data_IF_564623888957
#
_entry.id   IF_564623888957
#
_cell.length_a   1.000
_cell.length_b   1.000
_cell.length_c   1.000
_cell.angle_alpha   90.00
_cell.angle_beta   90.00
_cell.angle_gamma   90.00
#
_symmetry.space_group_name_H-M   'P 1'
#
loop_
_entity.id
_entity.type
_entity.pdbx_description
1 polymer ?
#
# COMPACT_ATOMS: atom_id res chain seq x y z
N UNK A 1 2.17 -8.04 -0.12
CA UNK A 1 3.21 -7.92 -1.08
C UNK A 1 2.91 -7.97 -3.00
N UNK A 2 2.58 -9.19 -2.75
CA UNK A 2 2.09 -9.66 -4.59
C UNK A 2 0.86 -9.01 -5.01
N UNK A 3 0.16 -8.60 -4.09
CA UNK A 3 -1.26 -8.08 -4.35
C UNK A 3 -1.43 -7.29 -5.55
N UNK A 4 -0.43 -6.06 -5.67
CA UNK A 4 -0.67 -5.09 -7.39
C UNK A 4 0.06 -6.36 -8.31
N UNK A 5 1.22 -7.18 -8.45
CA UNK A 5 1.45 -7.54 -9.52
C UNK A 5 0.71 -8.80 -9.58
N UNK A 6 -0.17 -9.17 -8.77
CA UNK A 6 -1.09 -10.15 -8.72
C UNK A 6 -2.23 -10.22 -9.59
N UNK A 7 -2.68 -8.72 -9.40
CA UNK A 7 -3.78 -8.05 -10.03
C UNK A 7 -3.76 -8.46 -11.68
N UNK A 8 -5.11 -8.65 -11.92
CA UNK A 8 -5.41 -9.05 -13.54
C UNK A 8 -5.44 -7.60 -14.67
N UNK A 9 -5.86 -6.51 -13.56
CA UNK A 9 -6.40 -5.10 -14.10
C UNK A 9 -5.19 -4.58 -14.17
N UNK A 10 -4.48 -4.58 -13.39
CA UNK A 10 -2.79 -4.07 -13.39
C UNK A 10 -2.39 -4.30 -14.38
N UNK A 11 -2.06 -5.56 -14.67
CA UNK A 11 -1.35 -6.43 -15.23
C UNK A 11 -1.65 -5.99 -16.90
N UNK A 12 -3.29 -6.12 -16.72
CA UNK A 12 -3.40 -5.38 -18.31
C UNK A 12 -3.17 -3.94 -18.68
N UNK A 13 -3.63 -3.41 -17.84
CA UNK A 13 -2.77 -2.03 -18.06
C UNK A 13 -1.64 -1.81 -18.36
N UNK A 14 -0.22 -2.24 -17.93
CA UNK A 14 1.02 -2.20 -17.81
C UNK A 14 0.80 -2.71 -19.06
N UNK A 15 0.13 -3.72 -19.62
CA UNK A 15 0.39 -4.51 -21.03
C UNK A 15 0.23 -3.42 -22.11
N UNK A 16 -1.36 -2.74 -21.78
CA UNK A 16 -1.45 -2.21 -22.65
C UNK A 16 -0.39 -0.63 -23.02
N UNK A 17 0.28 -0.06 -21.83
CA UNK A 17 1.01 0.84 -21.56
C UNK A 17 2.28 0.63 -22.29
N UNK A 18 2.79 -0.71 -22.56
CA UNK A 18 4.16 -1.53 -23.21
C UNK A 18 4.91 -1.63 -21.74
N UNK A 19 4.77 -1.38 -20.95
CA UNK A 19 5.10 -1.64 -19.06
C UNK A 19 5.25 -3.17 -19.03
N UNK A 20 6.58 -3.49 -19.50
CA UNK A 20 7.08 -5.27 -18.60
C UNK A 20 7.01 -4.94 -17.07
N UNK A 21 7.17 -5.87 -16.72
CA UNK A 21 6.59 -6.03 -14.91
C UNK A 21 7.29 -7.22 -14.56
N UNK A 22 8.64 -6.51 -13.65
CA UNK A 22 9.56 -7.86 -13.08
C UNK A 22 9.18 -7.84 -11.60
N UNK A 23 9.34 -9.24 -11.32
CA UNK A 23 8.69 -9.15 -9.21
C UNK A 23 10.13 -9.71 -9.27
N UNK A 24 11.04 -9.35 -8.48
CA UNK A 24 12.43 -9.66 -8.19
C UNK A 24 12.02 -10.20 -6.11
N UNK A 25 12.57 -11.37 -6.38
CA UNK A 25 13.08 -12.20 -5.01
C UNK A 25 14.38 -12.78 -5.42
N UNK A 26 15.02 -13.21 -4.05
CA UNK A 26 14.95 -12.12 -3.11
C UNK A 26 15.01 -10.83 -3.59
N UNK A 27 15.08 -9.54 -2.10
CA UNK A 27 15.00 -8.57 -2.98
C UNK A 27 16.27 -7.31 -2.60
N UNK A 28 16.84 -6.89 -3.53
CA UNK A 28 18.18 -6.31 -3.23
C UNK A 28 18.59 -5.88 -1.77
N UNK A 29 17.94 -5.36 -1.19
CA UNK A 29 17.88 -5.23 0.06
C UNK A 29 16.91 -4.21 0.44
N UNK A 30 16.23 -3.86 1.96
CA UNK A 30 15.00 -3.07 2.03
C UNK A 30 15.42 -1.84 1.59
N UNK A 31 16.40 -1.23 1.89
CA UNK A 31 16.82 0.17 1.97
C UNK A 31 17.30 0.79 0.25
N UNK A 32 18.20 -0.31 -0.24
CA UNK A 32 18.75 -0.17 -1.74
C UNK A 32 19.59 1.19 -1.43
N UNK A 33 20.82 0.83 -1.00
CA UNK A 33 21.85 1.36 -0.43
C UNK A 33 22.62 1.04 -1.71
N UNK A 34 23.16 2.22 -2.45
CA UNK A 34 24.19 2.17 -3.69
C UNK A 34 25.67 1.60 -3.25
N UNK A 35 25.91 1.69 -2.11
CA UNK A 35 27.11 1.85 -1.69
C UNK A 35 27.39 -0.06 -1.00
N UNK A 36 26.37 -1.14 -1.36
CA UNK A 36 26.14 -2.06 -0.69
C UNK A 36 26.65 -2.76 -2.10
N UNK A 37 26.30 -2.58 -2.83
CA UNK A 37 26.60 -3.11 -4.16
C UNK A 37 25.17 -4.03 -5.28
N UNK A 38 24.42 -3.23 -4.62
CA UNK A 38 22.94 -3.49 -4.89
C UNK A 38 22.78 -2.63 -6.56
N UNK A 39 23.67 -1.96 -7.11
CA UNK A 39 23.44 -0.82 -7.97
C UNK A 39 24.20 -2.52 -9.44
N UNK A 40 25.49 -2.97 -8.84
CA UNK A 40 26.15 -4.09 -9.93
C UNK A 40 24.59 -5.35 -10.01
N UNK A 41 24.04 -5.57 -8.97
CA UNK A 41 23.57 -6.60 -8.79
C UNK A 41 21.70 -6.08 -9.77
N UNK A 42 21.76 -5.03 -9.58
CA UNK A 42 20.78 -4.59 -10.83
C UNK A 42 20.77 -4.46 -12.13
N UNK A 43 22.35 -4.04 -12.37
CA UNK A 43 22.58 -3.93 -13.96
C UNK A 43 22.77 -5.12 -14.57
N UNK A 44 23.24 -5.95 -13.59
CA UNK A 44 23.55 -7.72 -14.46
C UNK A 44 22.21 -8.18 -14.33
N UNK A 45 21.19 -8.27 -13.80
CA UNK A 45 19.50 -8.47 -13.31
C UNK A 45 18.66 -7.87 -14.86
N UNK A 46 19.41 -6.41 -14.92
CA UNK A 46 18.52 -6.19 -16.54
C UNK A 46 19.57 -6.43 -17.79
N UNK A 47 20.30 -6.99 -17.93
CA UNK A 47 21.30 -7.75 -19.04
C UNK A 47 20.72 -9.02 -19.22
N UNK A 48 20.49 -9.54 -17.43
CA UNK A 48 20.29 -11.18 -17.85
C UNK A 48 19.07 -11.39 -18.30
N UNK A 49 18.03 -10.07 -17.98
CA UNK A 49 16.32 -10.05 -18.51
C UNK A 49 16.51 -10.19 -19.88
N UNK A 50 17.27 -8.84 -20.23
CA UNK A 50 17.31 -8.56 -22.19
C UNK A 50 17.72 -9.81 -22.86
N UNK A 51 18.62 -10.19 -22.18
CA UNK A 51 19.29 -11.47 -23.25
C UNK A 51 18.33 -12.84 -22.92
N UNK A 52 18.13 -12.94 -21.92
CA UNK A 52 17.07 -13.97 -21.62
C UNK A 52 15.68 -13.80 -22.54
N UNK A 53 14.96 -12.80 -22.76
CA UNK A 53 14.02 -12.44 -23.19
C UNK A 53 14.35 -12.41 -24.64
N UNK A 54 14.99 -11.85 -25.28
CA UNK A 54 15.92 -11.60 -26.57
C UNK A 54 14.95 -9.99 -26.96
N UNK A 55 15.05 -8.68 -25.56
CA UNK A 55 14.43 -7.90 -26.01
C UNK A 55 15.60 -6.96 -25.16
N UNK A 56 16.70 -6.74 -26.24
CA UNK A 56 17.92 -6.34 -25.70
C UNK A 56 17.68 -4.58 -25.23
N UNK A 57 16.72 -4.09 -25.60
CA UNK A 57 15.90 -2.59 -25.11
C UNK A 57 15.98 -2.68 -23.66
N UNK A 58 15.50 -3.91 -22.75
CA UNK A 58 15.42 -3.89 -21.97
C UNK A 58 16.75 -3.58 -20.29
N UNK A 59 17.70 -3.81 -21.48
CA UNK A 59 19.13 -3.44 -20.67
C UNK A 59 18.94 -2.00 -19.81
N UNK A 60 18.76 -0.79 -21.12
CA UNK A 60 18.20 0.40 -20.75
C UNK A 60 17.17 0.97 -20.85
N UNK A 61 16.14 0.63 -20.87
CA UNK A 61 14.62 0.70 -20.76
C UNK A 61 15.07 1.79 -19.28
N UNK A 62 13.99 2.44 -19.02
CA UNK A 62 13.74 3.44 -18.46
C UNK A 62 12.42 2.53 -17.11
N UNK A 63 12.93 2.84 -15.46
CA UNK A 63 12.77 1.93 -14.43
C UNK A 63 11.24 2.89 -13.68
N UNK A 64 10.39 1.82 -13.56
CA UNK A 64 9.32 2.22 -12.41
C UNK A 64 9.76 1.13 -11.11
N UNK A 65 11.06 2.51 -10.67
CA UNK A 65 10.42 1.15 -9.32
C UNK A 65 9.42 1.28 -8.24
N UNK A 66 9.26 0.46 -7.97
CA UNK A 66 8.18 0.57 -6.89
C UNK A 66 8.41 -0.83 -5.58
N UNK A 67 8.03 -0.59 -4.99
CA UNK A 67 8.20 -1.31 -3.36
C UNK A 67 7.12 -1.27 -2.50
N UNK A 68 7.16 -2.04 -1.76
CA UNK A 68 5.69 -2.12 -0.89
C UNK A 68 5.98 -2.67 0.74
N UNK A 69 6.01 -1.78 1.99
CA UNK A 69 6.22 -1.80 3.17
C UNK A 69 7.73 -1.57 3.49
N UNK A 70 7.90 -2.74 4.40
CA UNK A 70 9.28 -2.52 4.37
C UNK A 70 10.46 -2.13 3.16
N UNK A 71 9.91 -2.38 1.94
CA UNK A 71 10.76 -2.34 0.69
C UNK A 71 10.12 -0.91 -0.04
N UNK A 72 9.71 -0.26 0.81
CA UNK A 72 9.04 1.09 0.22
C UNK A 72 9.91 2.23 0.01
N UNK A 73 10.76 2.25 0.68
CA UNK A 73 12.11 3.09 0.74
C UNK A 73 13.12 3.20 -0.62
N UNK A 74 12.79 1.68 -0.85
CA UNK A 74 13.82 1.11 -2.04
C UNK A 74 14.03 2.17 -3.45
N UNK A 75 12.46 2.48 -3.74
CA UNK A 75 12.01 3.22 -4.75
C UNK A 75 12.85 4.38 -4.57
N UNK A 76 12.45 5.29 -3.65
CA UNK A 76 13.50 6.54 -3.30
C UNK A 76 14.42 6.73 -3.67
N UNK A 77 15.14 5.98 -2.90
CA UNK A 77 16.84 5.48 -2.85
C UNK A 77 17.38 5.12 -4.52
N UNK A 78 16.77 3.91 -5.33
CA UNK A 78 17.10 4.26 -6.49
C UNK A 78 16.88 5.31 -7.22
N UNK A 79 15.70 5.99 -7.16
CA UNK A 79 15.73 6.97 -7.79
C UNK A 79 16.94 8.05 -7.93
N UNK A 80 16.99 8.73 -6.78
CA UNK A 80 18.31 9.10 -6.36
C UNK A 80 19.81 8.54 -6.54
N UNK A 81 19.89 7.37 -6.75
CA UNK A 81 20.97 6.74 -7.69
C UNK A 81 21.21 7.11 -9.14
N UNK A 82 19.72 6.70 -9.65
CA UNK A 82 19.68 6.62 -10.91
C UNK A 82 18.57 7.55 -11.60
N UNK A 83 18.41 8.83 -11.36
CA UNK A 83 17.47 9.55 -11.52
C UNK A 83 17.28 9.56 -13.19
N UNK A 84 18.29 9.51 -14.19
CA UNK A 84 17.96 10.09 -15.76
C UNK A 84 17.55 8.14 -16.07
N UNK A 85 17.17 7.39 -15.31
CA UNK A 85 16.51 5.81 -15.77
C UNK A 85 15.05 6.13 -15.22
N UNK A 86 14.99 6.74 -14.19
CA UNK A 86 13.53 6.52 -13.33
C UNK A 86 12.73 7.40 -14.40
N UNK A 87 11.46 6.61 -14.62
CA UNK A 87 10.56 6.90 -14.53
C UNK A 87 9.21 7.96 -13.76
N UNK A 88 9.04 7.19 -12.77
CA UNK A 88 8.23 7.47 -11.87
C UNK A 88 8.72 6.32 -10.58
N UNK A 89 8.27 6.60 -9.05
CA UNK A 89 8.33 5.99 -8.27
C UNK A 89 7.47 6.10 -7.92
N UNK A 90 7.00 4.52 -6.89
CA UNK A 90 5.80 4.08 -6.39
C UNK A 90 6.33 3.67 -4.92
N UNK A 91 5.93 4.39 -3.80
CA UNK A 91 6.17 4.40 -2.81
C UNK A 91 4.92 3.21 -2.14
N UNK A 92 4.62 2.14 -2.04
CA UNK A 92 3.09 1.78 -2.21
C UNK A 92 2.88 0.72 -0.71
N UNK A 93 2.22 1.58 0.50
CA UNK A 93 2.13 1.43 2.24
C UNK A 93 3.49 2.05 2.96
N UNK A 94 4.30 2.74 2.30
CA UNK A 94 5.35 2.86 2.33
C UNK A 94 5.93 4.52 3.33
N UNK A 95 7.22 4.28 2.94
CA UNK A 95 7.73 5.61 3.82
C UNK A 95 7.85 7.02 2.89
N UNK A 96 8.13 7.93 3.29
CA UNK A 96 8.60 8.94 2.59
C UNK A 96 9.98 9.00 2.19
N UNK A 97 10.33 10.09 1.43
CA UNK A 97 11.85 10.39 0.81
C UNK A 97 12.69 10.43 1.94
N UNK A 98 13.68 9.86 1.92
CA UNK A 98 14.85 9.94 2.84
C UNK A 98 14.33 9.73 4.65
N UNK A 99 13.27 8.23 4.60
CA UNK A 99 12.84 7.84 5.59
C UNK A 99 12.78 6.40 5.30
N UNK A 100 12.81 5.50 7.02
CA UNK A 100 12.87 4.25 6.68
C UNK A 100 12.17 4.14 8.25
N UNK A 101 10.56 4.29 8.29
CA UNK A 101 9.62 3.74 9.46
C UNK A 101 9.48 2.40 9.12
N UNK A 102 9.25 2.11 7.93
CA UNK A 102 8.82 0.95 7.41
C UNK A 102 9.97 -0.41 7.69
N UNK A 103 11.36 0.00 7.52
CA UNK A 103 11.91 -0.78 7.92
C UNK A 103 12.57 -1.04 8.88
N UNK A 104 11.91 -1.58 10.02
CA UNK A 104 12.12 -1.61 11.06
C UNK A 104 12.76 -1.00 12.10
N UNK A 105 13.14 -0.03 11.73
CA UNK A 105 14.02 1.16 12.54
C UNK A 105 15.71 1.40 12.10
N UNK A 106 15.97 0.22 10.75
CA UNK A 106 16.74 0.49 9.66
C UNK A 106 17.57 2.13 9.63
N UNK A 107 18.81 1.93 9.70
CA UNK A 107 18.91 3.25 9.10
C UNK A 107 18.65 4.00 7.94
N UNK A 108 18.37 5.53 7.70
CA UNK A 108 18.12 5.99 6.53
C UNK A 108 19.50 5.90 5.45
N UNK A 109 18.99 5.83 4.34
CA UNK A 109 20.27 5.57 3.53
C UNK A 109 20.66 7.02 3.40
N UNK A 110 21.88 7.18 2.96
CA UNK A 110 22.25 8.78 2.26
C UNK A 110 22.78 8.64 1.16
N UNK A 111 21.83 10.10 0.77
CA UNK A 111 21.83 10.01 -0.68
C UNK A 111 23.38 11.07 -1.27
N UNK A 112 24.17 11.85 -0.15
CA UNK A 112 24.83 12.37 -1.08
C UNK A 112 24.49 13.70 -1.69
N UNK A 113 25.33 14.55 -1.66
CA UNK A 113 24.94 16.12 -2.19
C UNK A 113 24.10 16.49 -3.54
N UNK A 114 24.95 15.37 -4.24
CA UNK A 114 24.94 15.11 -5.86
C UNK A 114 23.45 14.50 -6.63
N UNK A 115 22.93 13.39 -5.41
CA UNK A 115 21.87 12.73 -5.28
C UNK A 115 20.45 12.94 -5.49
N UNK A 116 19.77 13.43 -5.90
CA UNK A 116 18.32 14.10 -5.81
C UNK A 116 17.31 13.28 -6.80
N UNK A 117 15.61 13.23 -6.11
CA UNK A 117 14.74 12.90 -7.14
C UNK A 117 13.77 14.43 -8.10
N UNK A 118 14.80 15.30 -8.46
CA UNK A 118 14.29 16.79 -8.61
C UNK A 118 13.38 16.43 -10.11
N UNK A 119 12.47 16.76 -10.61
CA UNK A 119 11.45 16.25 -11.32
C UNK A 119 11.23 15.18 -11.67
N UNK A 120 11.09 14.31 -10.84
CA UNK A 120 10.56 12.74 -10.72
C UNK A 120 9.73 12.95 -9.96
N UNK A 121 8.00 11.98 -10.99
CA UNK A 121 6.85 12.24 -9.65
C UNK A 121 7.33 10.89 -8.85
N UNK A 122 6.68 10.96 -7.95
CA UNK A 122 6.54 10.14 -6.72
C UNK A 122 5.20 10.07 -6.70
N UNK A 123 5.21 8.68 -6.12
CA UNK A 123 3.58 8.82 -5.84
C UNK A 123 3.77 7.81 -4.48
N UNK A 124 3.08 8.44 -3.36
CA UNK A 124 2.99 7.67 -1.89
C UNK A 124 1.87 7.86 -1.77
N UNK A 125 1.48 6.21 -1.13
CA UNK A 125 0.29 5.32 -1.17
C UNK A 125 0.20 4.84 0.15
N UNK A 126 -0.25 5.28 1.32
CA UNK A 126 -1.37 4.97 2.31
C UNK A 126 -2.57 4.46 2.06
N UNK A 127 -2.78 3.34 3.33
CA UNK A 127 -4.20 3.08 3.27
C UNK A 127 -4.77 3.88 4.85
N UNK A 128 -6.05 4.00 4.42
CA UNK A 128 -6.79 4.37 5.89
C UNK A 128 -6.85 4.31 7.21
N UNK A 129 -6.96 2.64 6.89
CA UNK A 129 -6.41 1.76 8.12
C UNK A 129 -5.07 1.16 9.00
N UNK A 130 -4.64 1.98 7.89
CA UNK A 130 -2.73 1.94 8.35
C UNK A 130 -2.37 3.59 8.77
N UNK A 131 -3.25 4.83 8.82
CA UNK A 131 -2.68 5.80 8.21
C UNK A 131 -1.61 6.21 9.50
N UNK A 132 -0.75 6.73 9.24
CA UNK A 132 0.37 7.19 10.28
C UNK A 132 1.13 8.73 9.89
N UNK A 133 0.61 9.64 10.92
CA UNK A 133 1.24 10.96 10.50
C UNK A 133 2.48 11.40 10.28
N UNK A 134 3.38 10.45 11.06
CA UNK A 134 5.23 10.45 10.84
C UNK A 134 5.65 10.16 9.56
N UNK A 135 4.75 9.38 8.71
CA UNK A 135 5.20 8.74 7.37
C UNK A 135 4.85 10.24 6.36
N UNK A 136 3.37 10.39 6.31
CA UNK A 136 2.90 11.80 5.60
C UNK A 136 3.61 13.02 5.88
N UNK A 137 4.13 13.56 7.34
CA UNK A 137 4.58 14.69 7.38
C UNK A 137 6.21 14.63 7.11
N UNK A 138 6.86 13.95 6.76
CA UNK A 138 8.35 14.12 6.69
C UNK A 138 8.34 14.08 4.78
N UNK A 139 7.18 14.16 4.19
CA UNK A 139 6.87 13.87 2.78
C UNK A 139 6.59 15.48 2.16
N UNK A 140 5.82 15.72 3.17
CA UNK A 140 5.67 16.97 2.92
C UNK A 140 6.50 18.05 3.35
N UNK A 141 7.57 17.88 4.67
CA UNK A 141 8.71 18.43 4.76
C UNK A 141 9.77 18.09 3.86
N UNK A 142 9.67 17.19 2.98
CA UNK A 142 10.56 16.64 1.55
C UNK A 142 9.80 18.15 0.62
N UNK A 143 8.84 17.76 0.47
CA UNK A 143 8.83 18.83 -0.42
C UNK A 143 8.49 20.12 -0.91
N UNK A 144 8.40 20.57 0.65
CA UNK A 144 9.17 22.02 1.09
C UNK A 144 11.08 22.62 1.04
N UNK A 145 11.95 21.24 1.58
CA UNK A 145 13.19 21.44 1.22
C UNK A 145 13.78 21.56 0.28
N UNK A 146 12.97 20.78 -0.64
CA UNK A 146 13.27 20.67 -1.87
C UNK A 146 12.55 20.38 -3.20
N UNK A 147 12.32 22.18 -3.52
CA UNK A 147 10.90 22.88 -3.74
C UNK A 147 10.59 21.50 -5.60
N UNK A 148 12.01 21.67 -6.41
CA UNK A 148 11.94 21.07 -7.22
C UNK A 148 11.17 19.46 -7.63
N UNK A 149 10.88 18.87 -5.94
CA UNK A 149 10.60 17.75 -6.22
C UNK A 149 8.96 17.10 -6.50
N UNK A 150 8.34 16.73 -7.28
CA UNK A 150 7.36 16.79 -7.67
C UNK A 150 6.84 14.71 -6.97
N UNK A 151 6.39 14.94 -5.83
CA UNK A 151 5.56 13.93 -4.89
C UNK A 151 3.86 14.22 -4.75
N UNK A 152 2.80 13.23 -4.95
CA UNK A 152 2.22 12.96 -4.92
C UNK A 152 1.44 12.11 -3.62
N UNK A 153 0.47 12.22 -3.06
CA UNK A 153 0.09 11.56 -2.05
C UNK A 153 -1.46 10.81 -2.64
N UNK A 154 -1.42 9.48 -1.89
CA UNK A 154 -2.77 9.33 -2.39
C UNK A 154 -3.21 8.40 -0.90
N UNK A 155 -3.87 8.55 0.32
CA UNK A 155 -4.86 8.06 0.90
C UNK A 155 -5.91 6.78 0.55
N UNK A 156 -5.73 5.74 0.46
CA UNK A 156 -6.18 4.65 -0.26
C UNK A 156 -7.52 4.36 0.74
N UNK A 157 -8.89 5.23 0.85
CA UNK A 157 -9.43 5.19 1.55
C UNK A 157 -10.59 3.70 1.60
N UNK A 158 -11.03 3.54 2.81
CA UNK A 158 -10.92 1.71 3.02
C UNK A 158 -10.64 0.87 3.04
N UNK A 159 -9.13 1.56 3.29
CA UNK A 159 -7.95 0.41 2.86
C UNK A 159 -6.97 -0.06 4.03
N UNK A 160 -6.46 -1.22 3.93
CA UNK A 160 -5.41 -1.32 5.05
C UNK A 160 -3.66 -1.70 4.38
N UNK A 161 -3.07 -2.34 5.53
CA UNK A 161 -1.64 -2.24 4.65
C UNK A 161 -1.38 -3.13 3.48
N UNK A 162 -1.90 -4.61 3.43
CA UNK A 162 -2.03 -5.71 2.47
C UNK A 162 -2.85 -4.97 1.22
N UNK A 163 -3.86 -4.22 1.89
CA UNK A 163 -4.80 -4.26 0.35
C UNK A 163 -4.39 -3.27 -1.04
N UNK A 164 -5.12 -4.03 -1.98
CA UNK A 164 -4.77 -3.46 -3.28
C UNK A 164 -6.10 -4.03 -4.20
N UNK A 165 -7.03 -2.96 -4.35
CA UNK A 165 -8.20 -3.29 -4.92
C UNK A 165 -7.91 -2.80 -6.88
N UNK A 166 -8.96 -3.18 -7.34
CA UNK A 166 -8.89 -2.57 -8.57
C UNK A 166 -9.04 -1.19 -8.94
N UNK A 167 -9.58 -0.60 -7.49
CA UNK A 167 -9.51 1.43 -8.06
C UNK A 167 -8.01 1.55 -7.69
N UNK A 168 -7.70 1.06 -6.49
CA UNK A 168 -5.92 0.95 -6.50
C UNK A 168 -5.00 0.78 -7.59
N UNK A 169 -5.28 -0.14 -8.05
CA UNK A 169 -4.89 -1.09 -9.11
C UNK A 169 -4.74 0.43 -10.45
N UNK A 170 -5.82 0.68 -10.36
CA UNK A 170 -6.23 2.09 -11.52
C UNK A 170 -5.26 2.97 -11.24
N UNK A 171 -5.81 3.53 -9.96
CA UNK A 171 -5.41 5.11 -9.77
C UNK A 171 -3.37 4.92 -10.01
N UNK A 172 -3.30 3.87 -9.38
CA UNK A 172 -1.53 4.05 -9.91
C UNK A 172 -0.82 3.86 -11.56
N UNK A 173 -1.90 3.09 -11.99
CA UNK A 173 -1.74 2.66 -13.26
C UNK A 173 -1.66 3.90 -14.17
N UNK A 174 -2.50 5.16 -13.81
CA UNK A 174 -3.45 6.52 -14.11
C UNK A 174 -2.00 7.23 -14.04
N UNK A 175 -1.45 6.65 -12.46
CA UNK A 175 -0.06 7.67 -12.34
C UNK A 175 1.41 7.56 -13.17
N UNK A 176 1.31 5.91 -13.84
CA UNK A 176 2.33 5.38 -14.49
C UNK A 176 1.89 6.30 -15.96
N UNK A 177 0.44 5.85 -16.46
CA UNK A 177 0.59 6.54 -17.83
C UNK A 177 0.67 8.10 -17.52
N UNK A 178 0.37 8.50 -16.83
CA UNK A 178 0.62 10.20 -16.96
C UNK A 178 2.22 10.57 -16.98
N UNK A 179 2.85 9.70 -15.87
CA UNK A 179 4.65 9.82 -16.26
C UNK A 179 5.14 9.25 -17.59
N UNK A 180 4.31 8.28 -18.38
CA UNK A 180 5.12 7.99 -19.70
C UNK A 180 4.88 9.00 -20.43
N UNK A 181 3.22 9.64 -20.35
CA UNK A 181 3.02 10.84 -21.25
C UNK A 181 3.79 12.00 -21.40
N UNK A 182 4.17 12.57 -19.67
CA UNK A 182 4.50 13.60 -19.26
C UNK A 182 6.02 13.51 -19.68
N UNK A 183 6.78 12.44 -19.35
CA UNK A 183 8.43 12.07 -19.16
C UNK A 183 9.33 11.72 -20.50
N UNK A 184 8.23 10.47 -20.99
CA UNK A 184 9.01 10.34 -21.75
C UNK A 184 9.12 10.82 -23.40
N UNK A 185 10.31 10.92 -23.76
CA UNK A 185 10.74 11.15 -25.35
C UNK A 185 10.63 10.15 -25.68
N UNK A 186 10.25 10.63 -27.39
CA UNK A 186 10.49 9.88 -28.68
C UNK A 186 11.86 8.67 -28.98
N UNK A 187 12.80 9.50 -28.26
CA UNK A 187 14.30 8.55 -28.14
C UNK A 187 14.61 7.69 -27.10
N UNK A 188 13.54 7.55 -26.28
CA UNK A 188 13.24 6.81 -24.99
C UNK A 188 14.37 7.83 -23.79
N UNK A 189 14.42 8.87 -24.03
CA UNK A 189 15.00 9.74 -23.09
C UNK A 189 14.16 10.39 -22.17
N UNK A 190 14.34 10.48 -20.63
CA UNK A 190 13.48 11.09 -19.73
C UNK A 190 12.98 12.71 -19.73
N UNK A 191 12.50 13.55 -19.98
CA UNK A 191 12.83 15.07 -18.78
C UNK A 191 12.25 14.90 -17.67
N UNK A 192 12.79 16.24 -16.81
CA UNK A 192 12.72 16.49 -15.69
C UNK A 192 11.00 17.11 -15.92
N UNK A 193 10.36 16.76 -14.64
CA UNK A 193 9.18 17.93 -14.68
C UNK A 193 9.42 19.26 -14.08
N UNK A 194 8.89 20.41 -14.53
CA UNK A 194 8.58 22.02 -13.37
C UNK A 194 7.45 21.24 -12.05
N UNK A 195 7.41 21.19 -11.12
CA UNK A 195 6.69 20.96 -9.88
C UNK A 195 5.57 22.23 -9.77
N UNK A 196 5.84 23.70 -10.62
CA UNK A 196 4.84 24.85 -10.82
C UNK A 196 4.33 24.64 -11.86
N UNK A 197 4.45 23.81 -12.86
CA UNK A 197 3.57 24.14 -13.84
C UNK A 197 2.09 22.31 -13.47
N UNK A 198 2.47 22.15 -12.41
CA UNK A 198 1.30 20.84 -12.05
C UNK A 198 0.53 21.99 -11.29
N UNK A 199 -0.59 20.39 -10.78
CA UNK A 199 -1.68 21.28 -9.54
C UNK A 199 -1.29 20.78 -8.00
N UNK A 200 -1.90 21.48 -7.29
CA UNK A 200 -1.49 21.32 -5.78
C UNK A 200 -3.14 21.03 -5.40
N UNK A 201 -2.94 19.98 -4.46
CA UNK A 201 -4.30 19.19 -3.81
C UNK A 201 -3.79 19.13 -2.24
N UNK A 202 -4.72 19.87 -1.46
CA UNK A 202 -4.32 19.65 -0.28
C UNK A 202 -3.96 18.02 0.38
N UNK A 203 -3.70 17.84 1.56
CA UNK A 203 -3.51 16.20 1.66
C UNK A 203 -4.30 16.03 2.66
N UNK A 204 -4.58 14.28 3.01
CA UNK A 204 -5.85 14.06 3.66
C UNK A 204 -5.26 14.17 5.30
N UNK A 205 -6.65 14.29 5.85
CA UNK A 205 -6.31 14.79 7.20
C UNK A 205 -7.15 13.49 8.28
N UNK A 206 -6.57 13.07 9.55
CA UNK A 206 -7.08 11.45 10.09
C UNK A 206 -8.66 12.11 10.65
N UNK A 207 -9.03 13.26 10.51
CA UNK A 207 -10.06 14.03 11.59
C UNK A 207 -11.10 14.12 10.34
N UNK A 208 -10.48 13.69 8.97
CA UNK A 208 -11.76 13.35 8.35
C UNK A 208 -12.57 12.31 7.93
N UNK A 209 -12.34 11.16 8.86
CA UNK A 209 -13.03 10.34 9.19
C UNK A 209 -12.15 9.53 10.66
N UNK A 210 -11.77 9.79 11.45
CA UNK A 210 -11.74 9.41 13.10
C UNK A 210 -11.37 8.21 12.75
N UNK A 211 -10.36 7.81 11.94
CA UNK A 211 -9.95 6.13 12.11
C UNK A 211 -8.37 5.89 12.58
N UNK A 212 -8.06 7.11 12.58
CA UNK A 212 -6.50 7.04 12.57
C UNK A 212 -5.94 5.83 13.84
N UNK A 213 -5.20 5.38 14.45
CA UNK A 213 -4.61 4.56 15.10
C UNK A 213 -4.61 5.17 16.86
N UNK A 214 -4.18 6.23 16.82
CA UNK A 214 -3.94 7.20 17.97
C UNK A 214 -5.23 7.75 18.79
N UNK A 215 -6.28 7.85 17.71
CA UNK A 215 -7.23 8.81 17.47
C UNK A 215 -8.78 7.67 17.75
N UNK A 216 -8.64 6.27 17.63
CA UNK A 216 -9.64 5.18 17.54
C UNK A 216 -11.31 5.67 18.54
N UNK A 217 -11.97 5.97 17.63
CA UNK A 217 -13.52 6.52 18.03
C UNK A 217 -13.93 7.82 18.84
N UNK A 218 -12.72 8.80 17.68
CA UNK A 218 -13.45 10.24 17.99
C UNK A 218 -13.77 10.57 16.87
N UNK A 219 -14.94 11.18 16.83
CA UNK A 219 -15.63 11.76 15.39
C UNK A 219 -15.38 12.45 14.50
N UNK A 220 -14.39 12.47 13.08
CA UNK A 220 -14.05 13.95 12.43
C UNK A 220 -14.74 15.03 13.01
N UNK A 221 -13.87 15.61 14.04
CA UNK A 221 -14.69 17.38 14.13
C UNK A 221 -14.67 18.02 12.75
N UNK A 222 -14.11 17.50 11.56
CA UNK A 222 -14.16 18.26 10.74
C UNK A 222 -14.47 17.64 9.38
N UNK A 223 -15.03 16.55 9.76
CA UNK A 223 -15.43 15.39 7.95
C UNK A 223 -16.42 16.41 7.03
N UNK A 224 -16.81 17.58 7.66
CA UNK A 224 -17.33 18.43 6.64
C UNK A 224 -16.90 20.11 6.24
N UNK A 225 -15.87 19.95 6.58
CA UNK A 225 -14.64 21.38 6.51
C UNK A 225 -14.87 21.11 4.81
N UNK A 226 -15.15 22.74 4.66
CA UNK A 226 -14.64 22.87 3.25
C UNK A 226 -12.94 22.89 3.05
N UNK A 227 -12.55 22.12 2.05
CA UNK A 227 -11.56 21.77 1.59
C UNK A 227 -11.17 22.74 0.63
N UNK A 228 -9.81 23.63 0.30
CA UNK A 228 -9.45 24.15 -0.70
C UNK A 228 -9.75 22.98 -1.95
N UNK A 229 -10.00 23.50 -3.16
CA UNK A 229 -10.13 22.70 -4.16
C UNK A 229 -8.82 22.93 -4.85
N UNK A 230 -8.84 21.28 -5.53
CA UNK A 230 -7.29 21.34 -6.17
C UNK A 230 -7.37 22.65 -7.76
N UNK A 231 -6.00 22.72 -7.50
CA UNK A 231 -6.04 23.91 -8.18
C UNK A 231 -4.41 24.16 -8.85
N UNK A 232 -4.08 25.02 -10.24
CA UNK A 232 -2.77 24.85 -10.62
C UNK A 232 -2.00 25.44 -9.49
N UNK A 233 -0.80 25.18 -9.35
CA UNK A 233 0.72 25.53 -8.16
C UNK A 233 0.38 27.13 -7.90
N UNK A 234 0.58 27.75 -9.12
CA UNK A 234 0.56 29.25 -8.98
C UNK A 234 -0.64 29.76 -8.46
N UNK A 235 -1.98 28.69 -8.60
CA UNK A 235 -3.30 29.69 -8.52
C UNK A 235 -4.38 29.18 -6.87
N UNK A 236 -3.35 27.28 -6.69
CA UNK A 236 -4.32 27.11 -5.27
C UNK A 236 -4.20 28.27 -4.06
N UNK A 237 -5.24 27.94 -3.45
CA UNK A 237 -5.78 28.63 -2.14
C UNK A 237 -5.25 28.02 -1.28
N UNK A 238 -5.22 27.09 -0.99
CA UNK A 238 -4.64 26.45 0.08
C UNK A 238 -3.84 26.33 0.45
N UNK A 239 -3.11 26.12 1.96
CA UNK A 239 -1.62 26.15 2.42
C UNK A 239 -1.06 24.94 1.77
N UNK A 240 0.16 25.66 0.83
CA UNK A 240 0.96 25.00 -0.08
C UNK A 240 1.71 24.02 0.79
N UNK A 241 2.44 24.27 2.34
CA UNK A 241 2.56 23.16 3.42
C UNK A 241 2.58 21.82 3.16
N UNK A 242 0.97 22.08 2.91
CA UNK A 242 -0.29 20.96 3.50
C UNK A 242 -0.71 20.44 2.14
N UNK A 243 -0.34 20.71 1.49
CA UNK A 243 -0.53 19.84 0.05
C UNK A 243 0.53 19.46 -0.65
N UNK A 244 0.13 18.47 -1.82
CA UNK A 244 0.60 17.94 -2.14
C UNK A 244 0.67 18.08 -4.00
N UNK A 245 1.76 17.21 -4.45
CA UNK A 245 1.60 17.73 -6.02
C UNK A 245 1.11 16.57 -6.76
N UNK A 246 0.50 17.27 -7.79
CA UNK A 246 0.10 15.96 -9.26
C UNK A 246 0.40 16.73 -10.17
N UNK A 247 -0.17 15.98 -11.62
CA UNK A 247 0.51 16.28 -12.84
C UNK A 247 -0.32 17.43 -13.27
N UNK A 248 -1.48 17.14 -13.25
CA UNK A 248 -2.34 17.99 -13.91
C UNK A 248 -3.86 17.68 -12.71
N UNK A 249 -5.12 18.82 -13.75
CA UNK A 249 -6.47 18.74 -12.77
C UNK A 249 -6.94 17.64 -12.97
N UNK A 250 -6.94 16.42 -13.96
CA UNK A 250 -7.66 15.47 -14.15
C UNK A 250 -7.12 14.49 -12.27
N UNK A 251 -5.77 14.42 -12.37
CA UNK A 251 -5.01 13.35 -10.73
C UNK A 251 -5.59 13.93 -9.79
N UNK A 252 -5.78 15.59 -9.48
CA UNK A 252 -5.92 16.04 -8.61
C UNK A 252 -7.25 16.06 -7.59
N UNK A 253 -7.87 15.82 -8.75
CA UNK A 253 -9.17 15.78 -8.81
C UNK A 253 -9.71 14.38 -8.53
N UNK A 254 -9.11 13.70 -9.01
CA UNK A 254 -9.34 11.55 -8.96
C UNK A 254 -8.92 11.80 -7.28
N UNK A 255 -8.17 12.54 -6.92
CA UNK A 255 -7.28 12.23 -5.47
C UNK A 255 -8.32 12.93 -4.32
N UNK A 256 -9.07 14.24 -4.37
CA UNK A 256 -9.61 14.06 -4.15
C UNK A 256 -11.28 14.00 -3.78
N UNK A 257 -11.70 13.51 -4.89
CA UNK A 257 -12.75 12.42 -5.12
C UNK A 257 -12.38 11.09 -3.90
N UNK A 258 -11.87 10.42 -4.32
CA UNK A 258 -10.81 9.51 -3.13
C UNK A 258 -11.39 9.81 -1.93
N UNK A 259 -10.75 11.11 -1.24
CA UNK A 259 -11.17 11.43 -0.10
C UNK A 259 -12.68 11.87 0.42
N UNK A 260 -13.37 12.69 -0.52
CA UNK A 260 -14.98 12.49 -0.27
C UNK A 260 -15.96 11.72 0.04
N UNK A 261 -15.45 10.32 -0.44
CA UNK A 261 -15.87 9.25 -0.48
C UNK A 261 -16.00 8.52 0.99
N UNK A 262 -14.93 8.96 1.86
CA UNK A 262 -14.94 8.62 3.46
C UNK A 262 -15.47 9.82 4.48
N UNK A 263 -15.58 11.23 3.71
CA UNK A 263 -15.85 12.21 4.41
C UNK A 263 -17.19 12.21 5.11
N UNK A 264 -17.28 11.95 6.65
CA UNK A 264 -19.10 11.91 6.90
C UNK A 264 -19.19 10.57 7.26
N UNK A 265 -18.65 9.47 7.25
CA UNK A 265 -18.89 8.38 7.24
C UNK A 265 -18.64 7.83 8.40
N UNK A 266 -19.60 7.46 9.78
CA UNK A 266 -19.11 6.67 10.41
C UNK A 266 -18.52 5.90 10.31
N UNK A 267 -17.57 5.31 11.35
CA UNK A 267 -17.14 3.44 11.47
C UNK A 267 -18.19 2.98 11.92
N UNK A 268 -17.68 1.34 10.62
CA UNK A 268 -18.18 0.21 10.82
C UNK A 268 -17.22 -0.83 11.83
N UNK A 269 -18.10 -1.71 12.80
CA UNK A 269 -17.53 -2.53 13.42
C UNK A 269 -18.00 -3.43 12.68
N UNK A 270 -17.18 -4.73 12.90
CA UNK A 270 -17.32 -6.09 12.22
C UNK A 270 -16.76 -7.18 13.54
N UNK A 271 -17.12 -7.95 13.79
CA UNK A 271 -16.91 -9.67 14.89
C UNK A 271 -17.32 -10.89 13.77
N UNK A 272 -16.80 -11.58 14.63
CA UNK A 272 -17.19 -12.80 13.83
C UNK A 272 -17.72 -13.49 15.06
N UNK A 273 -19.06 -14.79 14.42
CA UNK A 273 -19.17 -15.39 15.10
C UNK A 273 -19.00 -17.07 15.34
N UNK A 274 -18.14 -17.13 16.44
CA UNK A 274 -17.74 -19.15 16.25
C UNK A 274 -18.67 -19.84 17.37
N UNK A 275 -19.16 -20.74 16.31
CA UNK A 275 -20.17 -21.94 17.65
C UNK A 275 -21.39 -20.93 17.81
N UNK A 276 -22.11 -20.11 17.33
CA UNK A 276 -22.96 -19.22 17.94
C UNK A 276 -22.38 -17.67 18.60
N UNK A 277 -21.27 -17.69 19.02
CA UNK A 277 -21.03 -16.90 20.28
C UNK A 277 -20.24 -15.88 19.34
N UNK A 278 -20.30 -14.62 19.74
CA UNK A 278 -19.39 -13.22 18.71
C UNK A 278 -18.20 -14.05 19.62
N UNK A 279 -16.93 -13.38 18.93
CA UNK A 279 -15.79 -13.98 19.51
C UNK A 279 -15.37 -11.90 19.68
N UNK A 280 -14.86 -11.80 21.28
CA UNK A 280 -14.40 -10.40 21.32
C UNK A 280 -13.51 -10.02 20.82
N UNK A 281 -13.64 -8.54 20.59
CA UNK A 281 -12.77 -8.14 20.02
C UNK A 281 -11.67 -7.17 21.10
N UNK A 282 -10.31 -8.02 20.70
CA UNK A 282 -9.42 -8.07 21.88
C UNK A 282 -8.38 -6.89 21.27
N UNK A 283 -8.40 -5.39 22.22
CA UNK A 283 -8.10 -4.26 21.68
C UNK A 283 -6.56 -4.18 22.48
N UNK A 284 -6.38 -5.02 23.18
CA UNK A 284 -4.66 -5.42 23.33
C UNK A 284 -3.95 -6.04 22.30
N UNK A 285 -4.34 -7.04 21.56
CA UNK A 285 -4.04 -7.53 20.42
C UNK A 285 -3.60 -6.93 19.57
N UNK A 286 -1.95 -6.19 19.15
CA UNK A 286 -1.50 -5.27 17.95
C UNK A 286 -2.23 -6.24 16.73
N UNK A 287 -2.84 -5.66 15.89
CA UNK A 287 -4.18 -6.22 14.70
C UNK A 287 -5.02 -7.25 14.46
N UNK A 288 -5.99 -6.83 15.92
CA UNK A 288 -7.70 -7.47 15.94
C UNK A 288 -7.60 -8.77 16.25
N UNK A 289 -8.80 -9.14 16.21
CA UNK A 289 -9.19 -10.48 16.54
C UNK A 289 -8.37 -11.78 16.48
N UNK A 290 -8.49 -12.39 18.11
CA UNK A 290 -7.28 -14.01 18.31
C UNK A 290 -8.59 -14.77 18.42
N UNK A 291 -8.92 -15.87 17.33
CA UNK A 291 -9.18 -17.03 17.73
C UNK A 291 -8.76 -18.34 18.23
N UNK A 292 -8.63 -18.35 19.23
CA UNK A 292 -8.25 -19.39 20.11
C UNK A 292 -8.98 -20.81 19.74
N UNK A 293 -8.73 -21.63 18.97
CA UNK A 293 -9.32 -22.77 19.09
C UNK A 293 -8.72 -24.30 19.83
N UNK A 294 -9.40 -24.12 20.98
CA UNK A 294 -8.81 -24.78 22.53
C UNK A 294 -8.86 -26.27 21.93
N UNK A 295 -10.18 -26.75 21.07
CA UNK A 295 -10.83 -28.21 21.10
C UNK A 295 -11.17 -28.43 19.66
N UNK A 296 -9.77 -28.74 18.47
CA UNK A 296 -9.89 -29.44 17.70
C UNK A 296 -10.87 -30.52 17.59
N UNK A 297 -10.51 -31.43 18.88
CA UNK A 297 -10.38 -33.02 19.01
C UNK A 297 -11.74 -33.75 18.86
N UNK A 298 -12.92 -32.81 18.50
CA UNK A 298 -14.12 -32.99 19.04
C UNK A 298 -15.40 -33.37 17.47
N UNK A 299 -15.15 -32.90 16.57
CA UNK A 299 -15.86 -33.16 15.58
C UNK A 299 -15.40 -33.64 14.13
N UNK A 300 -14.19 -34.19 13.92
CA UNK A 300 -14.01 -34.14 12.41
C UNK A 300 -12.33 -34.91 12.72
N UNK A 301 -11.99 -35.62 13.78
CA UNK A 301 -10.38 -37.03 13.74
C UNK A 301 -11.01 -38.09 13.10
N UNK A 302 -11.45 -38.52 11.97
CA UNK A 302 -11.34 -39.84 11.72
C UNK A 302 -9.65 -39.90 11.96
N UNK A 303 -9.18 -40.95 12.60
CA UNK A 303 -7.71 -41.21 12.69
C UNK A 303 -6.74 -40.68 12.26
N UNK A 304 -6.07 -39.86 12.99
CA UNK A 304 -4.98 -39.26 12.05
C UNK A 304 -3.59 -40.74 12.74
N UNK A 305 -3.01 -41.71 12.22
CA UNK A 305 -2.21 -42.40 11.77
C UNK A 305 -0.84 -41.33 12.15
N UNK A 306 -0.27 -41.68 13.63
CA UNK A 306 0.61 -40.52 13.47
C UNK A 306 2.46 -40.73 12.90
N UNK A 307 2.10 -41.44 11.67
CA UNK A 307 3.25 -41.31 11.08
C UNK A 307 2.91 -40.73 9.30
N UNK A 308 2.17 -40.01 9.44
CA UNK A 308 1.96 -39.08 7.94
C UNK A 308 2.32 -37.83 8.62
N UNK A 309 3.22 -37.43 7.43
CA UNK A 309 4.15 -36.11 7.38
C UNK A 309 3.34 -35.31 6.83
N UNK A 310 2.04 -35.21 6.46
CA UNK A 310 1.06 -34.02 5.74
C UNK A 310 0.21 -33.91 6.85
N UNK A 311 0.17 -33.17 7.84
CA UNK A 311 -0.75 -31.56 8.80
C UNK A 311 -2.12 -31.61 7.58
N UNK A 312 -3.29 -32.32 7.93
CA UNK A 312 -4.83 -31.64 8.03
C UNK A 312 -4.78 -30.49 7.78
N UNK A 313 -5.47 -29.92 7.01
CA UNK A 313 -6.14 -28.73 7.18
C UNK A 313 -7.34 -28.95 8.74
N UNK A 314 -7.42 -27.78 9.38
CA UNK A 314 -8.46 -28.27 10.27
C UNK A 314 -9.50 -26.82 9.59
N UNK A 315 -10.80 -27.50 9.13
CA UNK A 315 -12.04 -26.73 8.72
C UNK A 315 -12.90 -26.15 10.11
N UNK A 316 -12.55 -24.44 9.88
CA UNK A 316 -13.52 -23.69 10.79
C UNK A 316 -14.34 -22.92 10.35
N UNK A 317 -16.23 -22.88 10.92
CA UNK A 317 -16.82 -21.93 10.40
C UNK A 317 -16.98 -20.62 11.35
N UNK A 318 -16.47 -19.52 10.49
CA UNK A 318 -16.72 -18.18 10.93
C UNK A 318 -17.84 -17.42 10.33
N UNK A 319 -18.45 -16.99 11.09
CA UNK A 319 -19.41 -15.98 10.14
C UNK A 319 -19.15 -14.38 10.66
N UNK A 320 -18.96 -13.55 10.05
CA UNK A 320 -18.56 -12.68 10.06
C UNK A 320 -20.50 -11.56 10.31
N UNK A 321 -20.05 -10.95 10.92
CA UNK A 321 -21.14 -9.93 11.38
C UNK A 321 -20.83 -8.51 11.53
N UNK A 322 -21.88 -8.10 11.43
CA UNK A 322 -21.50 -5.84 11.56
C UNK A 322 -21.96 -6.14 13.45
N UNK A 323 -21.23 -5.41 14.05
CA UNK A 323 -21.52 -4.80 15.41
C UNK A 323 -21.85 -3.20 15.39
N UNK A 324 -21.91 -3.00 16.71
CA UNK A 324 -21.73 -1.35 17.26
C UNK A 324 -20.96 -1.20 18.08
N UNK A 325 -20.33 0.17 18.61
CA UNK A 325 -18.82 0.22 19.22
C UNK A 325 -19.34 -0.40 20.37
N UNK A 326 -20.42 -0.84 20.79
CA UNK A 326 -20.22 -1.84 22.33
C UNK A 326 -20.39 -3.48 21.84
N UNK A 327 -19.80 -3.97 20.78
CA UNK A 327 -20.05 -5.02 20.13
C UNK A 327 -21.16 -5.30 20.52
N UNK A 328 -22.36 -5.00 19.81
CA UNK A 328 -23.63 -5.67 19.91
C UNK A 328 -23.94 -5.88 18.51
N UNK A 329 -24.11 -7.68 18.30
CA UNK A 329 -24.55 -7.92 16.82
C UNK A 329 -25.63 -6.82 15.97
N UNK A 330 -25.33 -6.09 14.87
CA UNK A 330 -26.18 -6.05 14.17
C UNK A 330 -26.94 -6.30 12.96
N UNK A 331 -27.90 -6.33 12.95
CA UNK A 331 -29.00 -7.29 11.56
C UNK A 331 -28.41 -6.52 10.06
N UNK A 332 -28.51 -5.20 10.26
CA UNK A 332 -27.81 -5.13 8.64
C UNK A 332 -26.61 -4.02 8.90
N UNK A 333 -25.98 -3.56 8.36
CA UNK A 333 -25.24 -1.91 7.73
C UNK A 333 -25.67 -1.67 6.41
N UNK A 334 -25.98 -0.58 5.99
CA UNK A 334 -26.74 -0.02 4.37
C UNK A 334 -27.34 -1.08 3.97
N UNK A 335 -28.03 -1.77 4.38
CA UNK A 335 -28.98 -3.19 3.51
C UNK A 335 -27.97 -3.84 3.62
N UNK A 336 -26.99 -4.68 4.00
CA UNK A 336 -25.83 -5.68 3.91
C UNK A 336 -26.15 -6.29 5.05
N UNK A 337 -26.50 -7.64 4.99
CA UNK A 337 -26.37 -8.42 6.35
C UNK A 337 -25.54 -8.58 6.50
N UNK A 338 -24.22 -8.62 6.35
CA UNK A 338 -23.07 -9.56 6.21
C UNK A 338 -21.99 -8.42 5.84
N UNK A 339 -20.48 -8.67 6.50
CA UNK A 339 -19.22 -7.54 5.96
C UNK A 339 -18.97 -8.73 4.61
N UNK A 340 -18.06 -8.50 3.86
CA UNK A 340 -17.50 -8.92 2.95
C UNK A 340 -16.12 -9.56 3.51
N UNK A 341 -15.67 -10.78 3.67
CA UNK A 341 -14.91 -11.46 4.27
C UNK A 341 -13.86 -11.65 2.87
N UNK A 342 -12.38 -11.25 2.76
CA UNK A 342 -11.13 -11.79 2.17
C UNK A 342 -10.03 -12.35 2.81
N UNK A 343 -9.77 -12.96 2.47
CA UNK A 343 -8.44 -13.85 3.24
C UNK A 343 -7.22 -13.36 2.03
N UNK A 344 -6.32 -12.55 2.83
CA UNK A 344 -5.48 -11.73 1.85
C UNK A 344 -3.94 -12.41 2.05
N UNK A 345 -3.97 -12.76 3.37
CA UNK A 345 -1.97 -13.53 3.70
C UNK A 345 -2.55 -14.81 4.60
N UNK A 346 -1.50 -15.42 4.82
CA UNK A 346 -1.50 -16.29 5.77
C UNK A 346 -2.00 -17.92 5.34
N UNK A 347 -2.51 -18.64 6.95
CA UNK A 347 -2.74 -20.22 6.50
C UNK A 347 -3.89 -20.35 6.78
N UNK A 348 -4.47 -19.31 6.45
CA UNK A 348 -6.11 -19.47 5.97
C UNK A 348 -6.40 -19.50 4.61
N UNK A 349 -7.62 -20.22 4.60
CA UNK A 349 -8.18 -20.18 2.71
C UNK A 349 -9.18 -19.98 2.98
N UNK A 350 -10.02 -19.15 1.80
CA UNK A 350 -11.56 -18.83 2.42
C UNK A 350 -11.98 -19.91 1.57
N UNK A 351 -13.13 -20.73 1.68
CA UNK A 351 -13.79 -21.88 1.00
C UNK A 351 -15.16 -21.67 0.81
N UNK A 352 -16.03 -20.67 1.36
CA UNK A 352 -17.08 -19.80 1.12
C UNK A 352 -17.04 -18.79 2.42
N UNK A 353 -17.96 -18.41 2.44
CA UNK A 353 -18.29 -16.85 2.99
C UNK A 353 -18.33 -17.43 4.80
N UNK A 354 -18.51 -18.22 5.27
CA UNK A 354 -18.49 -18.74 6.47
C UNK A 354 -17.62 -20.02 6.52
N UNK A 355 -16.82 -20.53 6.05
CA UNK A 355 -15.87 -21.84 5.94
C UNK A 355 -14.74 -21.30 5.74
N UNK A 356 -13.52 -22.14 6.31
CA UNK A 356 -12.05 -21.42 6.57
C UNK A 356 -11.39 -23.19 6.40
N UNK A 357 -10.51 -22.99 5.74
CA UNK A 357 -9.14 -24.17 6.01
C UNK A 357 -8.25 -23.61 6.57
N UNK A 358 -7.51 -24.09 8.05
CA UNK A 358 -6.47 -23.27 8.56
C UNK A 358 -5.47 -24.60 8.13
N UNK A 359 -4.74 -23.91 7.92
CA UNK A 359 -3.22 -25.03 7.46
C UNK A 359 -2.32 -25.00 8.91
N UNK A 360 -2.02 -25.92 9.59
CA UNK A 360 -1.16 -26.10 10.51
C UNK A 360 0.47 -25.82 9.99
N UNK A 361 1.02 -25.05 10.44
CA UNK A 361 2.07 -24.83 10.17
C UNK A 361 3.41 -25.65 10.45
N UNK A 362 4.25 -25.71 9.36
CA UNK A 362 5.48 -26.23 9.71
C UNK A 362 6.20 -25.54 10.68
N UNK A 363 7.34 -26.22 11.56
CA UNK A 363 7.68 -25.31 12.38
C UNK A 363 8.45 -24.10 13.05
N UNK A 364 7.52 -22.93 13.99
CA UNK A 364 8.27 -21.94 14.06
C UNK A 364 6.78 -21.28 14.00
N UNK A 365 5.69 -21.49 14.62
CA UNK A 365 4.17 -20.78 14.99
C UNK A 365 4.60 -20.86 16.54
N UNK A 366 5.77 -20.96 17.10
CA UNK A 366 5.57 -20.25 18.41
C UNK A 366 6.10 -18.80 19.16
N UNK A 367 5.89 -17.91 17.19
CA UNK A 367 6.71 -16.43 17.35
C UNK A 367 5.11 -15.82 17.87
N UNK A 368 5.05 -15.66 18.97
CA UNK A 368 3.94 -14.45 19.12
C UNK A 368 3.55 -13.43 18.49
N UNK A 369 4.68 -12.71 17.69
CA UNK A 369 4.28 -12.01 16.75
C UNK A 369 3.72 -11.63 15.45
N UNK A 370 3.25 -13.29 14.81
CA UNK A 370 2.33 -13.26 14.13
C UNK A 370 0.51 -13.78 14.23
N UNK A 371 0.41 -12.07 14.92
CA UNK A 371 -0.94 -12.48 14.67
C UNK A 371 -1.73 -12.02 13.12
N UNK A 372 -2.66 -12.69 13.05
CA UNK A 372 -3.60 -12.55 12.01
C UNK A 372 -4.18 -11.14 12.17
N UNK A 373 -4.01 -10.27 10.95
CA UNK A 373 -4.57 -8.95 10.87
C UNK A 373 -6.06 -9.24 9.53
#
# INVERSE_FOLDING_TARGET
EEAIYKNPRFQAKMKKLGVAMVWVAPAFNNNWDPNSGAQNIFEELMANLADNSGHLEIAKAPIIPLGHSAQATFPWNFAAWNSNRTLCIISFHGDAPRTNLCGYGAANVEWGRNRNIDGIPGLMVEGEYEWWEARVNPALAFRMMYPESCISFLCDTGRGHFDCDDRTADYIAKFIQKSLEQRLNADGSLRKLNPKEGYLAERFHSDMIGTDGADKGKAPENANASRPQPAPYALYKGDKHDAFWYFDKEMAELTEARYQETAGKKMQYVGFEYQGKLIPFNEKAQGGMQIKIEDASSENSSSVNANSKEKKAIRIHLKAVYTDASHNVLSSVHGKKAPHIEVICGPLKKINDTTFEVYPYEAGWDNPRRSFT
#
